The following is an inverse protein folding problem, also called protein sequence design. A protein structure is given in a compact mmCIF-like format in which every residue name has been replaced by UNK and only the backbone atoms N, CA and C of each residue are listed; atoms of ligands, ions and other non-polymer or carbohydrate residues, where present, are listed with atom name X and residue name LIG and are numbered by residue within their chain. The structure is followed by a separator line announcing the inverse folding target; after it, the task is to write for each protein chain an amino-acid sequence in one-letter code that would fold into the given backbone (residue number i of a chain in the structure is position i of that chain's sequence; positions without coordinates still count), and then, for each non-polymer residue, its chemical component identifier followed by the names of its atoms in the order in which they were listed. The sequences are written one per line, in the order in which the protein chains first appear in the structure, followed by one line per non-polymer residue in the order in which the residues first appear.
data_IF_790134374428
#
_entry.id   IF_790134374428
#
_cell.length_a   1.000
_cell.length_b   1.000
_cell.length_c   1.000
_cell.angle_alpha   90.00
_cell.angle_beta   90.00
_cell.angle_gamma   90.00
#
_symmetry.space_group_name_H-M   'P 1'
#
loop_
_entity.id
_entity.type
_entity.pdbx_description
1 polymer ?
#
# COMPACT_ATOMS: atom_id res chain seq x y z
N UNK A 1 -36.26 2.10 1.93
CA UNK A 1 -35.24 1.41 1.40
C UNK A 1 -35.11 1.22 -0.09
N UNK A 2 -33.82 1.94 -1.17
CA UNK A 2 -33.68 1.92 -2.02
C UNK A 2 -33.52 0.47 -2.74
N UNK A 3 -34.25 0.06 -3.96
CA UNK A 3 -33.79 -1.39 -4.27
C UNK A 3 -32.29 -1.15 -4.46
N UNK A 4 -31.59 -0.31 -4.78
CA UNK A 4 -30.07 -0.84 -4.47
C UNK A 4 -29.78 -1.32 -3.23
N UNK A 5 -30.46 -0.83 -2.11
CA UNK A 5 -30.25 -1.18 -0.64
C UNK A 5 -30.58 -2.57 -0.34
N UNK A 6 -31.68 -3.09 -0.74
CA UNK A 6 -32.21 -4.36 -1.01
C UNK A 6 -31.23 -5.35 -1.32
N UNK A 7 -30.83 -5.09 -3.07
CA UNK A 7 -30.09 -5.52 -3.65
C UNK A 7 -28.82 -6.21 -2.98
N UNK A 8 -28.13 -5.25 -2.38
CA UNK A 8 -26.94 -5.20 -1.75
C UNK A 8 -27.03 -5.98 -0.03
N UNK A 9 -28.14 -6.02 0.78
CA UNK A 9 -28.52 -6.79 1.77
C UNK A 9 -28.74 -8.30 1.15
N UNK A 10 -29.78 -8.57 0.02
CA UNK A 10 -29.86 -10.05 -0.59
C UNK A 10 -28.35 -10.78 -1.20
N UNK A 11 -27.43 -9.86 -1.70
CA UNK A 11 -26.36 -10.29 -1.80
C UNK A 11 -25.68 -10.68 -0.81
N UNK A 12 -25.48 -9.58 0.26
CA UNK A 12 -24.92 -10.25 1.25
C UNK A 12 -25.28 -11.05 2.15
N UNK A 13 -26.62 -11.59 2.23
CA UNK A 13 -27.31 -13.05 2.30
C UNK A 13 -26.74 -14.04 1.67
N UNK A 14 -26.74 -13.96 0.48
CA UNK A 14 -26.28 -15.08 -0.63
C UNK A 14 -25.09 -15.26 -0.72
N UNK A 15 -24.18 -14.70 0.12
CA UNK A 15 -22.49 -14.61 -0.01
C UNK A 15 -22.35 -14.98 1.05
N UNK A 16 -23.11 -15.09 2.30
CA UNK A 16 -23.02 -15.33 4.05
C UNK A 16 -22.95 -17.32 3.60
N UNK A 17 -24.21 -17.71 3.19
CA UNK A 17 -24.69 -18.99 2.68
C UNK A 17 -23.97 -20.00 1.53
N UNK A 18 -22.59 -19.20 1.11
CA UNK A 18 -22.14 -19.31 -0.22
C UNK A 18 -20.49 -20.08 0.29
N UNK A 19 -19.85 -20.62 -0.63
CA UNK A 19 -19.05 -21.58 -0.29
C UNK A 19 -18.05 -20.73 -0.03
N UNK A 20 -16.76 -20.91 1.18
CA UNK A 20 -15.86 -19.57 1.57
C UNK A 20 -14.69 -20.41 0.45
N UNK A 21 -13.59 -19.82 -0.02
CA UNK A 21 -12.49 -20.44 -0.14
C UNK A 21 -12.14 -20.52 -1.74
N UNK A 22 -11.12 -21.13 -2.56
CA UNK A 22 -10.54 -21.16 -3.56
C UNK A 22 -9.94 -22.31 -4.06
N UNK A 23 -10.30 -23.03 -5.53
CA UNK A 23 -9.83 -24.24 -5.65
C UNK A 23 -8.24 -24.42 -5.79
N UNK A 24 -7.32 -25.48 -5.60
CA UNK A 24 -5.94 -25.58 -5.31
C UNK A 24 -5.84 -26.93 -6.20
N UNK A 25 -4.69 -26.78 -7.17
CA UNK A 25 -4.63 -28.06 -7.49
C UNK A 25 -3.57 -28.97 -7.18
N UNK A 26 -2.80 -29.65 -6.86
CA UNK A 26 -1.77 -30.82 -6.70
C UNK A 26 -1.77 -31.61 -7.41
N UNK A 27 -0.37 -31.87 -7.11
CA UNK A 27 -0.39 -33.29 -8.33
C UNK A 27 0.73 -34.17 -7.29
N UNK A 28 0.33 -34.95 -6.93
CA UNK A 28 0.91 -36.04 -6.00
C UNK A 28 1.00 -37.55 -6.35
N UNK A 29 2.01 -38.25 -6.68
CA UNK A 29 2.44 -39.46 -6.98
C UNK A 29 1.88 -39.68 -8.39
N UNK A 30 2.11 -38.33 -8.95
CA UNK A 30 1.89 -38.45 -10.72
C UNK A 30 0.33 -38.28 -10.70
N UNK A 31 -0.99 -38.16 -10.20
CA UNK A 31 -2.05 -37.63 -9.93
C UNK A 31 -2.80 -36.35 -9.91
N UNK A 32 -3.08 -35.96 -10.34
CA UNK A 32 -3.78 -34.69 -10.25
C UNK A 32 -4.78 -34.61 -8.79
N UNK A 33 -4.87 -34.07 -7.92
CA UNK A 33 -5.88 -33.44 -6.80
C UNK A 33 -6.26 -32.32 -6.51
N UNK A 34 -7.31 -31.80 -6.58
CA UNK A 34 -8.25 -30.48 -6.19
C UNK A 34 -8.60 -30.87 -4.58
N UNK A 35 -8.30 -29.64 -4.33
CA UNK A 35 -8.89 -28.72 -2.54
C UNK A 35 -9.29 -27.57 -2.60
N UNK A 36 -10.07 -27.51 -2.31
CA UNK A 36 -11.47 -26.52 -1.46
C UNK A 36 -10.19 -26.09 -0.49
N UNK A 37 -9.42 -24.60 -0.81
CA UNK A 37 -8.97 -23.87 0.30
C UNK A 37 -9.72 -22.66 1.02
N UNK A 38 -9.60 -22.60 2.27
CA UNK A 38 -10.20 -21.59 3.18
C UNK A 38 -9.48 -20.69 3.93
N UNK A 39 -9.75 -19.69 4.37
CA UNK A 39 -8.81 -18.97 5.80
C UNK A 39 -9.70 -19.32 6.97
N UNK A 40 -10.05 -19.73 7.84
CA UNK A 40 -10.82 -19.92 9.39
C UNK A 40 -9.79 -19.52 10.27
N UNK A 41 -10.02 -18.27 11.02
CA UNK A 41 -9.52 -17.88 12.18
C UNK A 41 -7.85 -17.48 11.55
N UNK A 42 -7.74 -17.25 11.04
CA UNK A 42 -6.10 -17.00 10.48
C UNK A 42 -5.65 -18.04 10.08
N UNK A 43 -6.26 -19.10 10.26
CA UNK A 43 -5.22 -20.60 9.63
C UNK A 43 -6.13 -20.86 8.35
N UNK A 44 -5.10 -21.30 7.02
CA UNK A 44 -5.41 -22.18 6.03
C UNK A 44 -5.90 -23.43 6.77
N UNK A 45 -7.44 -23.89 6.04
CA UNK A 45 -7.90 -24.72 6.15
C UNK A 45 -8.17 -25.49 4.39
N UNK A 46 -8.04 -27.15 4.39
CA UNK A 46 -8.24 -26.93 3.26
C UNK A 46 -9.08 -28.79 3.02
N UNK A 47 -10.14 -28.85 2.34
CA UNK A 47 -10.82 -30.01 2.21
C UNK A 47 -10.48 -30.89 0.35
N UNK A 48 -10.33 -32.06 0.35
CA UNK A 48 -10.02 -32.97 -0.80
C UNK A 48 -11.35 -32.79 -1.28
N UNK A 49 -11.19 -32.18 -2.62
CA UNK A 49 -12.59 -32.49 -3.80
C UNK A 49 -12.45 -33.96 -4.54
N UNK A 50 -13.53 -35.06 -4.35
CA UNK A 50 -13.23 -36.08 -4.92
C UNK A 50 -13.48 -35.65 -6.75
N UNK A 51 -13.64 -36.68 -7.60
CA UNK A 51 -13.56 -35.86 -8.89
C UNK A 51 -14.91 -35.84 -9.33
N UNK A 52 -16.21 -36.72 -8.78
CA UNK A 52 -17.50 -36.51 -8.92
C UNK A 52 -18.04 -34.96 -8.50
N UNK A 53 -17.26 -34.34 -7.44
CA UNK A 53 -17.61 -33.13 -7.15
C UNK A 53 -17.08 -31.97 -7.17
N UNK A 54 -15.96 -31.96 -8.33
CA UNK A 54 -14.94 -31.18 -8.82
C UNK A 54 -15.42 -30.01 -9.85
N UNK A 55 -16.40 -30.25 -10.91
CA UNK A 55 -17.52 -29.35 -11.54
C UNK A 55 -18.43 -28.64 -10.86
N UNK A 56 -19.18 -29.36 -9.84
CA UNK A 56 -19.77 -28.54 -9.34
C UNK A 56 -19.43 -27.68 -7.81
N UNK A 57 -18.03 -27.83 -7.41
CA UNK A 57 -17.55 -27.37 -6.70
C UNK A 57 -17.40 -26.11 -7.09
N UNK A 58 -16.57 -26.24 -8.49
CA UNK A 58 -15.96 -24.92 -9.49
C UNK A 58 -17.23 -24.05 -9.83
N UNK A 59 -18.22 -24.30 -9.84
CA UNK A 59 -19.49 -23.92 -10.39
C UNK A 59 -20.35 -22.92 -8.88
N UNK A 60 -19.70 -23.00 -8.09
CA UNK A 60 -20.08 -22.76 -6.40
C UNK A 60 -18.76 -21.35 -6.17
N UNK A 61 -17.72 -21.63 -6.65
CA UNK A 61 -16.61 -20.75 -6.23
C UNK A 61 -16.50 -19.62 -7.26
N UNK A 62 -17.23 -19.97 -9.04
CA UNK A 62 -17.49 -19.09 -9.16
C UNK A 62 -18.65 -18.43 -9.38
N UNK A 63 -19.63 -18.52 -8.97
CA UNK A 63 -21.04 -18.30 -8.31
C UNK A 63 -20.38 -17.15 -7.39
N UNK A 64 -19.87 -17.69 -5.92
CA UNK A 64 -19.85 -16.66 -5.06
C UNK A 64 -18.57 -15.18 -5.82
N UNK A 65 -17.64 -15.78 -6.96
CA UNK A 65 -16.99 -14.68 -7.15
C UNK A 65 -17.85 -13.97 -7.97
N UNK A 66 -18.97 -14.15 -8.82
CA UNK A 66 -20.08 -13.39 -9.51
C UNK A 66 -20.62 -12.35 -8.63
N UNK A 67 -21.20 -13.10 -7.66
CA UNK A 67 -21.77 -12.47 -6.33
C UNK A 67 -21.02 -11.06 -5.58
N UNK A 68 -19.80 -11.59 -5.21
CA UNK A 68 -18.67 -10.67 -5.09
C UNK A 68 -18.37 -9.41 -6.11
N UNK A 69 -18.35 -9.85 -7.45
CA UNK A 69 -18.08 -8.51 -8.44
C UNK A 69 -19.51 -7.93 -8.53
N UNK A 70 -20.91 -8.31 -8.32
CA UNK A 70 -21.63 -7.91 -8.61
C UNK A 70 -22.20 -7.00 -7.17
N UNK A 71 -21.85 -7.54 -5.98
CA UNK A 71 -21.61 -6.55 -4.35
C UNK A 71 -20.95 -5.28 -4.52
N UNK A 72 -19.42 -5.61 -5.30
CA UNK A 72 -18.49 -4.11 -5.32
C UNK A 72 -19.10 -3.18 -6.27
N UNK A 73 -19.65 -3.56 -7.44
CA UNK A 73 -20.16 -2.79 -8.72
C UNK A 73 -21.53 -2.09 -7.85
N UNK A 74 -22.35 -3.05 -7.21
CA UNK A 74 -23.56 -1.71 -6.31
C UNK A 74 -23.09 -0.97 -5.38
N UNK A 75 -22.01 -1.57 -4.36
CA UNK A 75 -21.11 -0.63 -3.50
C UNK A 75 -20.93 0.51 -3.80
N UNK A 76 -20.21 0.39 -4.67
CA UNK A 76 -19.09 1.78 -5.79
C UNK A 76 -20.12 2.25 -6.57
N UNK A 77 -22.04 2.15 -6.63
CA UNK A 77 -22.65 3.35 -6.56
C UNK A 77 -23.16 4.42 -5.45
N UNK A 78 -23.52 5.48 -5.50
CA UNK A 78 -23.60 6.65 -4.60
C UNK A 78 -24.77 6.35 -3.71
N UNK A 79 -25.88 5.37 -4.39
CA UNK A 79 -26.61 4.73 -3.73
C UNK A 79 -26.36 4.01 -2.51
N UNK A 80 -25.05 2.89 -3.05
CA UNK A 80 -24.77 1.90 -2.37
C UNK A 80 -23.97 2.21 -1.58
N UNK A 81 -23.01 3.37 -1.62
CA UNK A 81 -22.23 4.26 -0.76
C UNK A 81 -23.16 4.91 0.54
N UNK A 82 -24.38 5.31 0.08
CA UNK A 82 -25.38 5.97 0.88
C UNK A 82 -25.87 4.64 1.91
N UNK A 83 -26.45 3.48 1.52
CA UNK A 83 -26.90 2.41 1.94
C UNK A 83 -26.02 1.72 2.65
N UNK A 84 -24.68 1.57 2.72
CA UNK A 84 -23.75 1.39 3.47
C UNK A 84 -23.37 1.55 4.93
N UNK A 85 -22.94 3.28 4.81
CA UNK A 85 -22.88 4.27 5.35
C UNK A 85 -24.22 3.86 6.27
N UNK A 86 -25.20 3.76 5.93
CA UNK A 86 -26.84 3.76 7.08
C UNK A 86 -26.45 2.73 7.46
N UNK A 87 -26.70 1.13 7.22
CA UNK A 87 -25.92 0.10 8.48
C UNK A 87 -24.67 0.66 9.49
N UNK A 88 -24.11 0.71 8.91
CA UNK A 88 -22.81 1.64 9.82
C UNK A 88 -23.06 2.81 10.81
N UNK A 89 -23.99 3.60 10.53
CA UNK A 89 -24.73 4.71 12.02
C UNK A 89 -26.17 3.76 12.48
N UNK A 90 -26.51 2.52 12.51
CA UNK A 90 -27.20 1.89 12.95
C UNK A 90 -26.31 1.26 14.50
N UNK A 91 -25.20 1.52 13.98
CA UNK A 91 -24.44 0.35 15.33
C UNK A 91 -23.52 1.38 16.13
N UNK A 92 -23.14 2.04 15.73
CA UNK A 92 -22.71 3.66 16.62
C UNK A 92 -23.40 4.58 17.46
N UNK A 93 -23.15 4.50 18.74
CA UNK A 93 -23.21 6.14 19.45
C UNK A 93 -22.19 6.87 18.31
N UNK A 94 -22.79 7.71 17.28
CA UNK A 94 -22.25 8.52 16.26
C UNK A 94 -21.43 9.47 17.34
N UNK A 95 -20.50 10.10 17.44
CA UNK A 95 -19.17 11.18 18.14
C UNK A 95 -19.55 12.44 16.65
N UNK A 96 -20.21 13.23 17.38
CA UNK A 96 -21.33 14.45 16.52
C UNK A 96 -19.89 15.20 15.61
N UNK A 97 -19.30 14.52 14.64
CA UNK A 97 -18.08 15.05 14.19
C UNK A 97 -18.66 16.33 13.23
N UNK A 98 -18.09 17.60 13.87
CA UNK A 98 -18.68 18.94 13.51
C UNK A 98 -17.23 19.50 13.64
N UNK A 99 -16.54 20.34 12.65
CA UNK A 99 -15.52 21.16 12.81
C UNK A 99 -14.86 21.91 11.35
N UNK A 100 -14.00 21.87 10.98
CA UNK A 100 -13.76 22.12 9.46
C UNK A 100 -11.73 21.26 9.34
N UNK A 101 -11.79 20.66 8.14
CA UNK A 101 -10.55 19.96 7.09
C UNK A 101 -9.80 21.49 7.34
N UNK A 102 -8.60 21.05 7.27
CA UNK A 102 -7.50 22.17 7.29
C UNK A 102 -6.41 21.15 6.66
N UNK A 103 -5.73 22.35 5.90
CA UNK A 103 -4.30 22.32 5.61
C UNK A 103 -3.53 23.65 5.69
N UNK A 104 -2.71 23.48 6.74
CA UNK A 104 -2.11 24.54 7.11
C UNK A 104 -3.30 25.47 7.99
N UNK A 105 -3.29 26.57 7.89
CA UNK A 105 -4.07 27.37 8.52
C UNK A 105 -5.30 27.89 7.84
N UNK A 106 -5.26 27.38 6.37
CA UNK A 106 -6.18 27.32 4.89
C UNK A 106 -7.63 26.22 5.85
N UNK A 107 -9.05 26.56 5.74
CA UNK A 107 -9.95 26.11 5.80
C UNK A 107 -9.91 25.03 4.22
N UNK A 108 -10.09 24.21 3.79
CA UNK A 108 -10.28 23.33 2.66
C UNK A 108 -11.63 22.57 2.67
N UNK A 109 -12.35 22.03 4.06
CA UNK A 109 -13.60 21.91 3.86
C UNK A 109 -14.58 21.94 5.18
N UNK A 110 -15.80 22.40 5.30
CA UNK A 110 -16.58 22.38 6.40
C UNK A 110 -17.43 21.11 6.50
N UNK A 111 -17.22 20.40 7.84
CA UNK A 111 -18.10 19.25 7.92
C UNK A 111 -18.81 19.68 9.18
N UNK A 112 -20.08 19.30 9.03
CA UNK A 112 -21.38 19.16 10.29
C UNK A 112 -21.87 17.23 9.96
N UNK A 113 -22.13 17.26 11.48
CA UNK A 113 -22.30 15.81 11.71
C UNK A 113 -21.99 14.86 11.02
N UNK A 114 -20.53 14.57 10.24
CA UNK A 114 -19.42 13.57 9.44
C UNK A 114 -20.26 13.73 8.26
N UNK A 115 -20.66 14.72 7.84
CA UNK A 115 -21.16 15.23 6.32
C UNK A 115 -19.95 16.05 5.63
N UNK A 116 -19.41 16.87 4.97
CA UNK A 116 -18.50 17.80 3.98
C UNK A 116 -20.06 18.69 3.75
N UNK A 117 -19.75 20.21 3.61
CA UNK A 117 -21.05 21.07 3.36
C UNK A 117 -20.43 21.93 1.92
N UNK A 118 -18.89 22.05 2.26
CA UNK A 118 -18.27 23.16 1.60
C UNK A 118 -16.86 22.76 1.86
N UNK A 119 -15.95 22.93 0.39
CA UNK A 119 -15.04 22.02 0.25
C UNK A 119 -14.28 23.13 -0.83
N UNK A 120 -12.98 23.35 -0.96
CA UNK A 120 -12.13 23.28 -1.88
C UNK A 120 -11.81 22.43 -2.44
N UNK A 121 -12.48 21.87 -3.55
CA UNK A 121 -12.05 20.64 -3.82
C UNK A 121 -10.26 20.46 -4.72
N UNK A 122 -9.80 21.13 -4.94
CA UNK A 122 -8.37 21.37 -5.31
C UNK A 122 -7.10 20.90 -3.98
N UNK A 123 -7.46 21.04 -2.97
CA UNK A 123 -7.20 21.32 -1.78
C UNK A 123 -7.12 19.81 -0.91
N UNK A 124 -8.71 19.01 -1.02
CA UNK A 124 -9.32 18.04 -0.65
C UNK A 124 -8.72 16.98 -0.79
N UNK A 125 -8.25 16.28 0.41
CA UNK A 125 -7.30 15.22 0.16
C UNK A 125 -7.94 13.62 -0.45
N UNK A 126 -7.24 13.15 -1.40
CA UNK A 126 -7.41 12.26 -2.39
C UNK A 126 -8.31 11.58 -1.80
N UNK A 127 -8.59 10.78 -0.87
CA UNK A 127 -9.57 9.62 -0.04
C UNK A 127 -10.60 10.51 -0.30
N UNK A 128 -10.79 11.88 0.30
CA UNK A 128 -12.47 12.47 0.72
C UNK A 128 -12.98 12.89 -1.26
N UNK A 129 -12.26 13.39 -1.90
CA UNK A 129 -12.18 13.49 -2.88
C UNK A 129 -13.63 12.02 -3.52
N UNK A 130 -12.78 11.48 -3.70
CA UNK A 130 -12.96 9.61 -3.99
C UNK A 130 -14.11 9.53 -3.18
N UNK A 131 -14.48 9.59 -2.06
CA UNK A 131 -15.29 9.03 -1.02
C UNK A 131 -16.45 9.90 -0.56
N UNK A 132 -15.88 11.38 0.13
CA UNK A 132 -16.74 12.07 0.77
C UNK A 132 -16.98 11.68 1.81
N UNK A 133 -16.19 10.49 2.22
CA UNK A 133 -16.41 9.95 3.90
C UNK A 133 -15.36 10.63 4.66
N UNK A 134 -15.57 11.48 5.60
CA UNK A 134 -14.69 12.31 6.23
C UNK A 134 -14.71 11.28 7.94
N UNK A 135 -15.48 10.43 8.34
CA UNK A 135 -15.39 9.18 9.12
C UNK A 135 -13.95 8.17 8.55
N UNK A 136 -14.11 7.83 7.45
CA UNK A 136 -13.08 6.67 6.70
C UNK A 136 -11.90 7.46 7.14
N UNK A 137 -11.66 8.77 6.39
CA UNK A 137 -10.24 9.59 5.86
C UNK A 137 -10.08 9.79 7.85
N UNK A 138 -10.93 9.85 8.89
CA UNK A 138 -9.89 9.95 9.87
C UNK A 138 -9.97 8.39 10.57
N UNK A 139 -10.35 7.32 10.32
CA UNK A 139 -10.14 6.07 10.67
C UNK A 139 -8.61 5.64 10.14
N UNK A 140 -8.82 6.00 8.99
CA UNK A 140 -7.32 5.53 8.12
C UNK A 140 -6.15 6.34 8.96
N UNK A 141 -6.50 7.48 9.36
CA UNK A 141 -5.23 8.34 9.54
C UNK A 141 -4.61 7.47 11.31
N UNK A 142 -5.64 6.57 11.68
CA UNK A 142 -5.13 5.90 12.98
C UNK A 142 -3.83 4.82 13.03
N UNK A 143 -2.96 5.00 14.14
CA UNK A 143 -2.68 4.19 14.74
C UNK A 143 -3.07 2.72 14.29
N UNK A 144 -2.20 1.64 13.67
CA UNK A 144 -3.14 0.15 13.69
C UNK A 144 -3.09 -0.42 15.07
N UNK A 145 -4.43 -1.03 15.59
CA UNK A 145 -4.71 -1.68 16.10
C UNK A 145 -3.94 -2.88 16.56
N UNK A 146 -3.51 -3.49 15.88
CA UNK A 146 -2.90 -4.64 15.76
C UNK A 146 -1.11 -4.62 16.32
N UNK A 147 -0.93 -3.09 15.87
CA UNK A 147 0.86 -2.98 16.48
C UNK A 147 0.61 -3.09 17.44
N UNK A 148 2.05 -4.39 18.02
CA UNK A 148 2.51 -4.45 19.26
C UNK A 148 1.91 -3.47 20.28
N UNK A 149 2.75 -2.55 20.34
CA UNK A 149 3.31 -1.16 21.24
C UNK A 149 1.75 -0.40 20.89
N UNK A 150 0.66 -0.66 19.99
CA UNK A 150 -0.73 0.52 19.93
C UNK A 150 -1.52 0.56 21.16
N UNK A 151 -1.25 -0.53 21.96
CA UNK A 151 -2.29 -0.57 23.41
C UNK A 151 -1.59 0.05 24.49
N UNK A 152 0.17 -0.20 24.60
CA UNK A 152 0.97 0.16 25.61
C UNK A 152 0.52 2.15 24.86
N UNK A 153 1.25 2.42 24.01
CA UNK A 153 1.25 4.08 23.83
C UNK A 153 -0.29 4.55 24.36
N UNK A 154 -1.57 4.13 23.91
CA UNK A 154 -2.58 4.60 23.83
C UNK A 154 -3.15 4.90 25.70
N UNK A 155 -2.46 3.57 26.08
CA UNK A 155 -2.39 3.60 27.70
C UNK A 155 -1.36 4.53 28.58
N UNK A 156 0.01 4.89 27.60
CA UNK A 156 0.74 5.64 28.32
C UNK A 156 0.14 7.15 27.83
N UNK A 157 -0.72 7.62 26.93
CA UNK A 157 -1.67 8.84 26.49
C UNK A 157 -2.58 8.66 27.49
N UNK A 158 -2.83 7.94 28.26
CA UNK A 158 -4.15 8.35 29.16
C UNK A 158 -5.30 8.06 27.89
N UNK A 159 -5.54 7.67 27.15
CA UNK A 159 -6.66 7.60 25.81
C UNK A 159 -7.27 5.75 26.40
N UNK A 160 -8.43 6.29 26.49
CA UNK A 160 -9.67 4.79 27.10
C UNK A 160 -10.33 4.98 25.64
N UNK A 161 -9.89 4.67 24.72
CA UNK A 161 -10.58 4.36 23.39
C UNK A 161 -9.86 3.27 22.75
N UNK A 162 -10.65 2.23 21.72
CA UNK A 162 -10.53 1.63 21.08
C UNK A 162 -10.59 2.19 19.39
N UNK A 163 -11.29 3.11 19.39
CA UNK A 163 -12.03 3.52 18.39
C UNK A 163 -10.93 4.51 17.90
N UNK A 164 -10.97 4.25 16.41
CA UNK A 164 -9.81 4.96 15.41
C UNK A 164 -10.33 6.07 15.22
N UNK A 165 -11.27 6.84 14.70
CA UNK A 165 -11.61 8.11 14.87
C UNK A 165 -11.04 9.05 15.90
N UNK A 166 -11.45 8.80 17.23
CA UNK A 166 -11.38 9.36 18.19
C UNK A 166 -9.48 9.05 18.60
N UNK A 167 -8.88 8.12 18.09
CA UNK A 167 -7.32 8.00 18.53
C UNK A 167 -6.96 9.21 17.58
N UNK A 168 -6.99 9.09 15.94
CA UNK A 168 -6.74 10.17 15.25
C UNK A 168 -6.86 11.95 15.52
N UNK A 169 -8.60 11.60 16.06
CA UNK A 169 -8.60 13.53 16.36
C UNK A 169 -8.26 13.73 18.22
N UNK A 170 -7.43 12.48 18.88
CA UNK A 170 -6.80 13.03 19.98
C UNK A 170 -5.15 14.15 19.64
N UNK A 171 -5.35 14.26 18.48
CA UNK A 171 -4.27 14.64 17.62
C UNK A 171 -4.58 15.33 16.48
N UNK A 172 -5.70 16.00 16.47
CA UNK A 172 -5.85 16.02 15.36
C UNK A 172 -6.06 15.67 14.25
N UNK A 173 -6.06 14.41 13.94
CA UNK A 173 -5.45 13.81 12.42
C UNK A 173 -4.04 14.53 11.68
N UNK A 174 -3.61 14.73 12.93
CA UNK A 174 -2.51 15.60 11.99
C UNK A 174 -1.47 14.38 11.71
N UNK A 175 -0.20 14.50 11.07
CA UNK A 175 1.10 13.41 10.55
C UNK A 175 1.99 14.53 10.47
N UNK A 176 3.05 13.67 10.44
CA UNK A 176 4.61 13.89 9.98
C UNK A 176 4.45 13.96 8.39
N UNK A 177 3.29 13.41 7.21
CA UNK A 177 4.17 13.38 6.04
C UNK A 177 2.80 14.14 5.28
N UNK A 178 1.86 14.86 5.66
CA UNK A 178 1.11 15.93 5.59
C UNK A 178 0.74 16.82 6.34
N UNK A 179 0.28 18.33 5.48
CA UNK A 179 -0.58 19.31 6.36
C UNK A 179 -1.77 19.50 6.50
N UNK A 180 -2.47 18.21 6.49
CA UNK A 180 -4.25 17.91 6.71
C UNK A 180 -4.27 17.77 8.17
N UNK A 181 -5.21 18.40 8.84
CA UNK A 181 -5.55 18.20 9.79
C UNK A 181 -7.17 19.01 10.15
N UNK A 182 -7.79 17.70 11.37
CA UNK A 182 -9.11 18.40 11.75
C UNK A 182 -9.22 19.20 12.86
N UNK A 183 -9.58 20.26 12.42
CA UNK A 183 -10.05 21.61 13.63
C UNK A 183 -11.48 21.20 14.48
N UNK A 184 -11.83 20.89 15.72
CA UNK A 184 -13.43 20.82 15.75
C UNK A 184 -13.70 22.19 16.03
N UNK A 185 -15.20 21.83 15.78
CA UNK A 185 -16.11 23.09 16.40
C UNK A 185 -15.26 24.09 17.86
N UNK A 186 -15.48 25.15 17.38
CA UNK A 186 -15.31 25.96 18.84
C UNK A 186 -13.57 26.17 18.92
N UNK A 187 -12.99 25.52 18.71
CA UNK A 187 -11.35 25.33 18.80
C UNK A 187 -10.63 26.79 18.19
N UNK A 188 -9.98 26.94 18.91
CA UNK A 188 -9.05 28.61 18.60
C UNK A 188 -7.92 28.01 17.63
N UNK A 189 -7.18 26.46 17.51
CA UNK A 189 -5.75 26.17 17.76
C UNK A 189 -5.74 26.71 16.33
N UNK A 190 -3.90 26.96 15.90
CA UNK A 190 -4.05 27.04 14.68
C UNK A 190 -2.59 26.11 14.15
N UNK A 191 -1.96 26.07 13.27
CA UNK A 191 -1.32 24.90 12.52
C UNK A 191 0.33 24.80 13.29
N UNK A 192 0.22 25.84 13.36
CA UNK A 192 2.11 25.93 14.73
C UNK A 192 1.43 24.96 15.64
N UNK A 193 0.43 25.22 16.36
CA UNK A 193 -0.31 24.29 17.92
C UNK A 193 -0.48 23.09 17.41
N UNK A 194 -0.64 22.64 16.01
CA UNK A 194 -0.90 21.25 15.57
C UNK A 194 0.15 20.52 15.24
N UNK A 195 1.40 20.95 14.79
CA UNK A 195 2.05 20.33 13.74
C UNK A 195 3.65 19.77 14.79
N UNK A 196 3.58 18.51 14.68
CA UNK A 196 4.68 17.79 15.34
C UNK A 196 5.87 18.60 15.29
N UNK A 197 6.60 18.86 16.58
CA UNK A 197 7.68 19.71 16.64
C UNK A 197 8.50 18.44 17.40
N UNK A 198 8.33 17.67 18.35
CA UNK A 198 8.86 16.89 19.32
C UNK A 198 8.35 15.23 19.06
N UNK A 199 9.10 14.25 19.60
CA UNK A 199 7.99 12.99 20.00
C UNK A 199 9.14 12.60 21.09
N UNK A 200 7.99 12.60 22.28
CA UNK A 200 8.59 11.74 22.89
C UNK A 200 8.67 10.73 23.81
N UNK A 201 7.80 10.16 22.99
CA UNK A 201 6.39 8.48 22.98
C UNK A 201 7.16 7.53 21.88
N UNK A 202 8.36 8.24 21.03
CA UNK A 202 9.08 6.96 20.18
C UNK A 202 9.82 5.85 20.54
N UNK A 203 10.22 5.87 21.79
CA UNK A 203 10.79 4.81 22.44
C UNK A 203 10.14 3.37 22.91
N UNK A 204 8.97 4.14 23.17
CA UNK A 204 7.26 3.07 23.35
C UNK A 204 6.84 2.93 22.52
N UNK A 205 6.72 3.26 21.03
CA UNK A 205 6.40 3.13 19.85
C UNK A 205 7.24 1.99 19.40
N UNK A 206 8.32 2.25 19.40
CA UNK A 206 9.54 0.98 18.80
C UNK A 206 10.02 0.30 19.32
N UNK A 207 9.74 -0.04 20.86
CA UNK A 207 10.30 -1.07 22.04
C UNK A 207 10.10 -1.10 23.10
N UNK A 208 8.20 -0.60 23.20
CA UNK A 208 7.46 -0.90 24.32
C UNK A 208 8.15 -0.16 25.62
N UNK A 209 9.51 1.34 25.68
CA UNK A 209 9.96 1.52 26.60
C UNK A 209 8.97 2.15 27.52
N UNK A 210 9.41 1.21 28.84
CA UNK A 210 8.59 1.45 30.13
C UNK A 210 8.26 2.73 30.75
N UNK A 211 9.72 3.10 30.83
CA UNK A 211 10.18 4.43 31.51
C UNK A 211 9.02 5.95 30.55
N UNK A 212 8.56 5.77 29.41
CA UNK A 212 7.67 6.32 28.64
C UNK A 212 6.58 6.84 29.55
N UNK A 213 5.64 5.74 29.93
CA UNK A 213 4.79 5.41 31.37
C UNK A 213 4.49 6.87 32.43
N UNK A 214 6.35 7.04 33.07
CA UNK A 214 6.51 8.23 33.99
C UNK A 214 6.22 9.48 33.20
N UNK A 215 6.17 9.99 31.58
CA UNK A 215 6.19 11.47 31.12
C UNK A 215 4.73 11.77 31.43
N UNK A 216 4.29 12.78 31.61
CA UNK A 216 2.99 13.54 31.18
C UNK A 216 2.66 13.34 30.08
N UNK A 217 1.48 12.96 29.78
CA UNK A 217 0.96 12.72 28.39
C UNK A 217 0.77 13.76 27.19
N UNK A 218 1.37 13.68 26.21
CA UNK A 218 1.50 14.74 25.67
C UNK A 218 1.34 14.76 23.57
N UNK A 219 1.30 14.66 22.71
CA UNK A 219 0.86 15.10 21.42
C UNK A 219 2.06 14.54 20.94
N UNK A 220 2.05 13.07 20.35
CA UNK A 220 3.08 12.32 19.62
C UNK A 220 2.43 11.83 17.96
N UNK A 221 3.59 12.06 17.03
CA UNK A 221 2.62 11.44 15.49
C UNK A 221 2.34 10.10 15.49
N UNK A 222 3.06 9.29 16.86
CA UNK A 222 2.78 7.67 16.72
C UNK A 222 1.04 7.64 16.62
N UNK A 223 0.19 8.42 17.49
CA UNK A 223 -0.93 7.92 17.24
C UNK A 223 -1.11 7.99 15.61
N UNK A 224 -1.10 8.67 15.04
CA UNK A 224 -1.57 8.83 12.73
C UNK A 224 -0.14 8.07 12.16
N UNK A 225 0.73 7.65 13.06
CA UNK A 225 1.37 6.59 12.63
C UNK A 225 1.37 4.97 11.89
N UNK A 226 1.02 5.19 10.34
CA UNK A 226 -0.27 3.94 10.46
C UNK A 226 1.10 2.90 9.72
N UNK A 227 0.39 1.40 9.69
CA UNK A 227 0.93 0.16 9.04
C UNK A 227 1.60 -0.82 10.63
N UNK A 228 1.68 -1.93 10.50
CA UNK A 228 1.72 -2.97 11.59
C UNK A 228 3.17 -3.36 12.14
N UNK A 229 3.86 -2.64 11.44
CA UNK A 229 5.29 -3.25 12.23
C UNK A 229 5.89 -2.07 13.12
N UNK A 230 6.81 -2.37 14.41
CA UNK A 230 6.89 -1.27 15.14
C UNK A 230 8.10 -0.44 14.57
N UNK A 231 7.88 0.60 14.25
CA UNK A 231 7.72 2.04 14.25
C UNK A 231 7.37 3.01 15.14
N UNK A 232 8.78 4.51 14.60
CA UNK A 232 8.47 5.38 14.89
C UNK A 232 9.34 6.78 14.37
N UNK A 233 8.84 7.68 15.12
CA UNK A 233 9.12 9.11 14.18
C UNK A 233 10.55 9.80 15.24
N UNK A 234 11.39 10.07 14.82
CA UNK A 234 12.29 10.94 15.41
C UNK A 234 12.65 11.96 14.86
N UNK A 235 12.85 12.85 15.63
CA UNK A 235 13.23 14.53 14.78
C UNK A 235 14.76 15.10 15.21
N UNK A 236 15.48 14.86 14.75
CA UNK A 236 17.10 14.72 14.49
C UNK A 236 17.15 15.92 13.69
N UNK A 237 17.74 17.14 14.26
CA UNK A 237 18.88 18.14 13.51
C UNK A 237 17.87 18.93 12.20
N UNK A 238 16.28 18.70 13.40
CA UNK A 238 15.49 19.30 12.26
C UNK A 238 14.54 18.88 11.68
N UNK A 239 15.29 17.59 11.01
CA UNK A 239 14.71 16.48 10.16
C UNK A 239 14.15 15.42 10.59
N UNK A 240 12.91 14.57 10.45
CA UNK A 240 12.42 14.01 10.53
C UNK A 240 12.81 12.36 10.12
N UNK A 241 12.88 11.47 10.53
CA UNK A 241 13.26 9.80 10.50
C UNK A 241 12.25 9.06 11.20
N UNK A 242 11.88 8.27 10.04
CA UNK A 242 11.16 7.03 10.73
C UNK A 242 12.22 5.56 10.81
N UNK A 243 12.20 5.16 11.97
CA UNK A 243 12.56 4.14 12.63
C UNK A 243 11.85 3.03 13.06
N UNK A 244 12.63 1.86 12.00
CA UNK A 244 12.23 0.54 12.16
C UNK A 244 12.45 -0.36 12.71
N UNK A 245 11.95 -1.62 13.38
CA UNK A 245 12.97 -2.53 14.05
C UNK A 245 12.25 -3.62 12.98
N UNK A 246 13.45 -4.31 12.92
CA UNK A 246 13.38 -5.95 11.77
C UNK A 246 15.03 -6.56 12.10
N UNK A 247 14.79 -7.73 11.33
CA UNK A 247 16.20 -8.82 11.63
C UNK A 247 17.16 -8.07 10.51
N UNK A 248 18.04 -9.32 9.86
CA UNK A 248 19.21 -8.33 9.39
C UNK A 248 19.09 -8.48 7.91
N UNK A 249 18.22 -9.35 7.41
CA UNK A 249 17.68 -9.30 6.16
C UNK A 249 16.81 -8.62 5.62
N UNK A 250 15.66 -7.87 6.72
CA UNK A 250 14.61 -7.09 5.96
C UNK A 250 15.79 -5.81 6.25
N UNK A 251 16.88 -5.41 7.00
CA UNK A 251 17.68 -4.17 6.94
C UNK A 251 18.48 -4.23 5.69
N UNK A 252 19.01 -5.35 5.60
CA UNK A 252 19.69 -5.51 3.52
C UNK A 252 18.79 -5.30 2.74
N UNK A 253 18.06 -5.55 2.48
CA UNK A 253 16.60 -5.36 1.37
C UNK A 253 16.17 -3.97 1.60
N UNK A 254 15.88 -3.29 2.66
CA UNK A 254 15.75 -1.90 2.18
C UNK A 254 16.89 -0.90 1.83
N UNK A 255 18.45 -1.18 2.19
CA UNK A 255 19.66 -0.85 1.95
C UNK A 255 20.12 -0.89 0.70
N UNK A 256 19.40 -2.10 0.23
CA UNK A 256 20.39 -2.59 -0.87
C UNK A 256 19.93 -1.98 -2.07
N UNK A 257 18.53 -2.08 -1.36
CA UNK A 257 17.67 -1.78 -2.92
C UNK A 257 17.53 -0.02 -2.93
N UNK A 258 17.58 0.85 -1.82
CA UNK A 258 17.89 1.88 -1.62
C UNK A 258 19.42 2.46 -2.43
N UNK A 259 20.42 2.15 -1.85
CA UNK A 259 21.53 2.21 -2.79
C UNK A 259 21.56 1.68 -4.26
N UNK A 260 20.99 0.76 -4.95
CA UNK A 260 21.11 0.53 -5.95
C UNK A 260 20.17 1.37 -6.81
N UNK A 261 18.67 1.94 -6.29
CA UNK A 261 18.06 2.67 -6.81
C UNK A 261 19.05 3.63 -6.53
N UNK A 262 19.64 4.86 -5.84
CA UNK A 262 20.06 5.86 -6.15
C UNK A 262 21.47 5.72 -6.94
N UNK A 263 22.02 4.68 -7.24
CA UNK A 263 23.13 4.57 -8.28
C UNK A 263 22.48 4.43 -9.34
N UNK A 264 21.23 3.92 -10.02
CA UNK A 264 20.66 4.05 -10.87
C UNK A 264 20.20 4.99 -11.69
N UNK A 265 20.17 6.26 -10.71
CA UNK A 265 19.49 7.27 -10.67
C UNK A 265 17.60 7.38 -9.99
N UNK A 266 17.21 6.41 -9.80
CA UNK A 266 15.76 6.10 -9.48
C UNK A 266 15.87 7.17 -8.26
N UNK A 267 14.34 7.37 -8.29
CA UNK A 267 13.69 7.67 -6.94
C UNK A 267 13.46 7.02 -6.06
N UNK A 268 14.07 6.88 -4.64
CA UNK A 268 14.22 6.19 -3.51
C UNK A 268 14.27 6.95 -2.18
N UNK A 269 13.48 6.49 -1.16
CA UNK A 269 13.68 7.28 -0.15
C UNK A 269 14.86 6.55 0.56
N UNK A 270 15.75 7.88 1.29
CA UNK A 270 16.75 7.19 1.91
C UNK A 270 16.35 6.50 3.17
N UNK A 271 17.83 5.57 3.60
CA UNK A 271 17.44 5.00 4.27
C UNK A 271 19.19 4.27 4.99
N UNK A 272 19.15 3.87 6.21
CA UNK A 272 20.44 4.08 7.00
C UNK A 272 20.51 3.44 8.24
N UNK A 273 22.05 2.55 8.87
CA UNK A 273 21.52 2.26 9.99
C UNK A 273 21.62 3.01 10.89
N UNK A 274 21.22 3.23 11.95
CA UNK A 274 21.43 3.72 12.94
C UNK A 274 21.27 2.58 14.26
N UNK A 275 22.85 2.41 15.23
CA UNK A 275 22.62 1.22 16.23
C UNK A 275 22.04 -0.15 15.94
N UNK A 276 20.97 -0.61 16.04
CA UNK A 276 20.67 -1.58 16.18
C UNK A 276 19.23 -1.59 15.13
N UNK A 277 18.87 0.06 14.46
CA UNK A 277 17.63 -0.20 14.18
C UNK A 277 17.86 0.36 12.39
N UNK A 278 17.17 0.15 11.58
CA UNK A 278 16.90 1.45 10.24
C UNK A 278 15.86 1.93 10.68
N UNK A 279 16.83 3.03 9.88
CA UNK A 279 15.56 4.56 9.67
C UNK A 279 15.63 5.00 8.37
N UNK A 280 14.35 5.65 7.94
CA UNK A 280 14.57 6.53 6.56
C UNK A 280 14.27 7.58 6.94
N UNK A 281 14.72 8.52 5.87
CA UNK A 281 14.55 10.10 6.14
C UNK A 281 12.83 10.37 5.63
N UNK A 282 12.44 11.32 6.40
CA UNK A 282 11.07 12.06 5.60
C UNK A 282 11.27 12.23 4.41
N UNK A 283 10.67 11.73 2.81
CA UNK A 283 10.84 12.04 1.93
C UNK A 283 10.10 13.36 1.64
N UNK A 284 8.95 13.96 2.30
CA UNK A 284 8.12 14.95 2.31
C UNK A 284 8.70 16.30 2.88
N UNK A 285 10.02 16.29 3.44
CA UNK A 285 10.49 17.16 3.98
C UNK A 285 9.75 17.77 5.18
N UNK A 286 9.17 17.50 5.92
CA UNK A 286 8.32 17.51 7.07
C UNK A 286 6.58 18.38 6.36
N UNK A 287 6.32 17.58 5.95
CA UNK A 287 5.21 17.96 4.88
C UNK A 287 5.37 18.74 4.15
N UNK A 288 6.89 19.65 3.36
CA UNK A 288 6.87 20.65 2.26
C UNK A 288 6.15 20.51 0.98
N UNK A 289 6.05 18.88 1.04
CA UNK A 289 4.78 18.05 0.27
C UNK A 289 3.90 17.15 0.58
N UNK A 290 2.21 16.78 0.35
CA UNK A 290 1.68 16.18 0.95
C UNK A 290 1.93 14.82 0.79
N UNK A 291 2.07 13.75 1.37
CA UNK A 291 2.28 11.89 0.50
C UNK A 291 0.48 11.78 1.04
N UNK A 292 0.17 11.27 0.22
CA UNK A 292 -1.43 10.22 0.02
C UNK A 292 -0.76 9.12 -0.58
N UNK A 293 -1.29 7.81 0.03
CA UNK A 293 -0.70 6.48 -0.34
C UNK A 293 -2.06 6.28 -1.63
N UNK A 294 -1.48 5.62 -2.42
CA UNK A 294 -2.50 5.24 -3.80
C UNK A 294 -3.62 4.36 -3.01
N UNK A 295 -3.76 3.83 -2.19
CA UNK A 295 -5.08 3.56 -1.46
C UNK A 295 -6.34 4.65 -1.04
N UNK A 296 -5.77 5.79 -1.29
CA UNK A 296 -6.62 7.05 -1.13
C UNK A 296 -7.64 6.61 -2.30
N UNK A 297 -6.65 6.23 -3.49
CA UNK A 297 -7.91 6.16 -5.14
C UNK A 297 -8.34 4.97 -5.28
N UNK A 298 -7.51 4.08 -4.93
CA UNK A 298 -7.51 2.62 -5.43
C UNK A 298 -8.30 1.60 -4.19
N UNK A 299 -8.68 2.14 -3.30
CA UNK A 299 -8.96 1.09 -1.89
C UNK A 299 -7.75 0.25 -1.61
N UNK A 300 -8.37 -1.02 -1.22
CA UNK A 300 -7.11 -2.07 -1.20
C UNK A 300 -7.44 -3.37 -2.80
N UNK A 301 -7.38 -2.63 -3.59
CA UNK A 301 -7.33 -2.58 -5.16
C UNK A 301 -5.90 -3.00 -5.67
N UNK A 302 -5.05 -4.25 -5.23
CA UNK A 302 -3.80 -4.14 -5.38
C UNK A 302 -3.37 -4.54 -7.20
N UNK A 303 -4.17 -4.53 -7.79
CA UNK A 303 -4.22 -4.74 -9.50
C UNK A 303 -3.52 -3.86 -9.87
N UNK A 304 -2.66 -4.16 -10.30
CA UNK A 304 -1.61 -3.59 -11.46
C UNK A 304 -2.06 -2.90 -12.44
N UNK A 305 -3.43 -2.91 -13.17
CA UNK A 305 -3.76 -2.79 -14.20
C UNK A 305 -5.08 -1.51 -13.92
N UNK A 306 -5.58 -1.83 -12.93
CA UNK A 306 -6.13 -0.74 -12.04
C UNK A 306 -5.45 0.34 -11.60
N UNK A 307 -4.48 -0.11 -10.51
CA UNK A 307 -3.66 1.33 -10.35
C UNK A 307 -3.10 1.94 -11.61
N UNK A 308 -2.43 1.34 -12.22
CA UNK A 308 -1.67 2.02 -13.57
C UNK A 308 -3.28 2.95 -14.46
N UNK A 309 -4.11 2.65 -14.74
CA UNK A 309 -5.12 3.19 -15.23
C UNK A 309 -5.75 4.60 -14.58
N UNK A 310 -5.29 4.38 -13.18
CA UNK A 310 -5.83 5.55 -11.90
C UNK A 310 -4.55 6.50 -12.29
N UNK A 311 -3.63 6.01 -12.33
CA UNK A 311 -2.52 6.67 -12.16
C UNK A 311 -2.53 7.22 -13.86
N UNK A 312 -2.25 6.65 -14.67
CA UNK A 312 -2.24 7.25 -16.25
C UNK A 312 -3.41 8.44 -16.60
N UNK A 313 -4.68 8.50 -15.95
CA UNK A 313 -5.72 9.22 -15.71
C UNK A 313 -5.12 10.78 -15.62
N UNK A 314 -4.19 10.72 -14.46
CA UNK A 314 -3.48 11.20 -13.88
C UNK A 314 -2.34 12.61 -14.55
N UNK A 315 -1.83 11.34 -15.01
CA UNK A 315 -0.61 12.02 -15.95
C UNK A 315 0.28 11.15 -16.61
N UNK A 316 0.80 10.79 -17.94
CA UNK A 316 1.63 9.59 -18.42
C UNK A 316 2.76 9.50 -18.00
N UNK A 317 3.30 10.55 -17.35
CA UNK A 317 4.64 10.45 -16.68
C UNK A 317 4.44 9.90 -15.55
N UNK A 318 3.52 10.31 -14.49
CA UNK A 318 3.13 9.22 -13.31
C UNK A 318 2.99 7.83 -13.45
N UNK A 319 2.24 7.57 -14.59
CA UNK A 319 2.41 5.80 -14.97
C UNK A 319 3.58 5.50 -15.20
N UNK A 320 4.55 6.05 -15.87
CA UNK A 320 6.14 5.43 -16.08
C UNK A 320 6.72 5.70 -15.28
N UNK A 321 6.60 6.49 -13.87
CA UNK A 321 7.21 5.82 -12.78
C UNK A 321 6.64 4.41 -11.80
N UNK A 322 5.34 4.44 -12.40
CA UNK A 322 5.07 3.23 -11.86
C UNK A 322 5.02 2.25 -12.35
N UNK A 323 5.64 2.17 -13.63
CA UNK A 323 6.15 1.09 -14.19
C UNK A 323 7.56 0.55 -13.90
N UNK A 324 8.62 1.67 -13.89
CA UNK A 324 9.47 1.86 -13.13
C UNK A 324 9.43 1.21 -11.89
N UNK A 325 8.99 1.52 -11.07
CA UNK A 325 8.35 0.55 -9.69
C UNK A 325 8.12 -0.77 -9.68
N UNK A 326 7.71 -0.93 -10.60
CA UNK A 326 6.90 -2.45 -10.78
C UNK A 326 8.32 -3.16 -10.98
N UNK A 327 8.96 -3.15 -12.35
CA UNK A 327 10.28 -3.39 -12.69
C UNK A 327 11.44 -3.56 -11.42
N UNK A 328 11.45 -2.23 -10.80
CA UNK A 328 12.30 -2.68 -9.87
C UNK A 328 12.28 -3.61 -9.02
N UNK A 329 10.83 -3.84 -8.55
CA UNK A 329 9.94 -4.93 -7.55
C UNK A 329 10.42 -6.44 -8.41
N UNK A 330 10.20 -6.50 -9.39
CA UNK A 330 10.84 -7.47 -10.42
C UNK A 330 11.84 -7.73 -10.27
N UNK A 331 12.78 -7.04 -10.24
CA UNK A 331 13.98 -7.49 -10.31
C UNK A 331 14.61 -7.88 -8.67
N UNK A 332 14.47 -6.99 -8.01
CA UNK A 332 14.76 -7.29 -6.59
C UNK A 332 13.55 -8.17 -5.71
N UNK A 333 12.56 -8.60 -6.67
CA UNK A 333 11.51 -9.52 -5.65
C UNK A 333 10.91 -8.82 -4.36
N UNK A 334 10.64 -7.86 -5.09
CA UNK A 334 9.68 -6.99 -3.69
C UNK A 334 8.24 -7.39 -3.95
N UNK A 335 7.90 -8.50 -3.00
CA UNK A 335 6.52 -9.16 -2.62
C UNK A 335 5.15 -8.28 -2.24
N UNK A 336 5.91 -7.55 -1.37
CA UNK A 336 4.52 -6.33 -0.41
C UNK A 336 4.79 -4.87 -1.12
N UNK A 337 4.07 -5.09 -2.35
CA UNK A 337 4.07 -3.63 -2.67
C UNK A 337 2.53 -3.49 -2.95
N UNK A 338 2.01 -3.43 -1.74
CA UNK A 338 0.34 -2.98 -1.58
C UNK A 338 0.03 -1.79 -1.30
N UNK A 339 -1.54 -1.35 -1.57
CA UNK A 339 -1.30 -0.02 -1.98
C UNK A 339 -1.28 1.39 -1.14
N UNK A 340 -0.60 0.59 0.48
CA UNK A 340 -0.01 1.50 0.97
C UNK A 340 1.49 1.96 1.12
N UNK A 341 2.07 1.06 0.09
CA UNK A 341 3.55 0.93 -0.21
C UNK A 341 4.07 1.60 -1.35
N UNK A 342 3.02 2.36 -1.60
CA UNK A 342 3.39 3.65 -2.89
C UNK A 342 2.10 4.72 -2.72
N UNK A 343 2.76 5.72 -3.38
CA UNK A 343 1.20 6.83 -3.32
C UNK A 343 2.03 8.27 -4.16
N UNK A 344 1.38 9.06 -4.06
CA UNK A 344 1.52 10.57 -5.02
C UNK A 344 2.07 11.83 -4.16
N UNK A 345 2.80 12.28 -4.38
CA UNK A 345 3.38 13.40 -3.95
C UNK A 345 2.58 14.60 -4.09
N UNK A 346 1.66 15.19 -3.50
CA UNK A 346 0.92 16.72 -3.92
C UNK A 346 1.02 18.41 -3.59
N UNK A 347 1.74 19.16 -3.92
CA UNK A 347 1.74 20.62 -3.79
C UNK A 347 0.88 20.52 -2.76
N UNK A 348 1.55 21.43 -1.46
CA UNK A 348 0.66 21.98 -0.06
C UNK A 348 -0.20 23.37 -0.56
N UNK A 349 -0.35 23.91 -1.55
CA UNK A 349 -1.29 25.10 -1.70
C UNK A 349 -1.85 24.49 -2.91
N UNK A 350 -1.55 24.47 -3.63
CA UNK A 350 -2.49 23.68 -5.03
C UNK A 350 -2.92 22.67 -5.29
N UNK A 351 -2.65 21.90 -4.88
CA UNK A 351 -3.43 20.85 -4.39
C UNK A 351 -2.65 19.87 -5.39
N UNK A 352 -1.87 20.12 -6.43
CA UNK A 352 -1.76 19.72 -7.48
C UNK A 352 -0.62 18.37 -7.55
N UNK A 353 -0.94 17.15 -8.30
CA UNK A 353 -0.31 16.29 -7.85
C UNK A 353 1.43 16.37 -8.67
N UNK A 354 2.31 16.43 -8.09
CA UNK A 354 3.84 16.50 -8.33
C UNK A 354 4.10 15.18 -8.73
N UNK A 355 4.03 14.19 -8.63
CA UNK A 355 5.14 13.22 -8.96
C UNK A 355 4.44 11.64 -8.37
N UNK A 356 4.79 10.64 -8.39
CA UNK A 356 4.72 9.37 -7.52
C UNK A 356 5.61 9.44 -6.51
N UNK A 357 5.41 9.00 -5.20
CA UNK A 357 6.47 9.24 -4.00
C UNK A 357 7.62 8.31 -4.25
N UNK A 358 8.63 8.63 -3.68
CA UNK A 358 9.97 7.77 -4.21
C UNK A 358 9.76 6.57 -3.54
N UNK A 359 10.63 5.44 -4.19
CA UNK A 359 10.42 3.86 -3.90
C UNK A 359 10.92 3.78 -1.89
N UNK A 360 9.65 3.05 -1.35
CA UNK A 360 9.91 3.15 0.32
C UNK A 360 9.41 1.52 0.58
N UNK A 361 9.99 1.05 1.37
CA UNK A 361 9.42 -0.15 2.33
C UNK A 361 9.17 -1.32 1.53
N UNK A 362 10.92 -1.89 1.62
CA UNK A 362 11.25 -2.71 0.65
C UNK A 362 11.79 -3.86 1.23
N UNK A 363 11.28 -3.69 2.85
CA UNK A 363 11.73 -4.81 3.67
C UNK A 363 11.61 -5.86 3.62
N UNK A 364 10.78 -6.38 2.67
CA UNK A 364 10.07 -8.14 2.33
C UNK A 364 10.46 -8.35 0.88
N UNK A 365 11.69 -7.77 0.34
CA UNK A 365 12.25 -7.77 -0.39
C UNK A 365 13.67 -8.96 -0.90
N UNK A 366 13.97 -9.34 -1.51
CA UNK A 366 15.44 -10.44 -1.85
C UNK A 366 15.16 -11.34 -0.73
N UNK A 367 16.47 -11.21 0.15
CA UNK A 367 16.49 -12.51 1.13
C UNK A 367 15.30 -12.39 2.11
N UNK A 368 14.62 -11.24 2.55
CA UNK A 368 14.15 -11.26 3.51
C UNK A 368 13.44 -11.98 3.98
N UNK A 369 13.03 -13.16 3.65
CA UNK A 369 12.76 -14.26 3.42
C UNK A 369 13.59 -15.35 3.63
N UNK A 370 14.50 -15.12 3.54
CA UNK A 370 15.81 -16.32 3.14
C UNK A 370 15.96 -16.36 2.39
N UNK A 371 17.00 -17.39 1.59
CA UNK A 371 18.16 -17.97 0.54
C UNK A 371 17.04 -18.49 -0.80
N UNK A 372 16.44 -18.19 -1.45
CA UNK A 372 15.38 -18.78 -2.36
C UNK A 372 16.53 -19.47 -3.19
N UNK A 373 16.61 -21.36 -3.17
CA UNK A 373 16.96 -21.91 -3.42
C UNK A 373 17.36 -22.37 -5.15
N UNK A 374 16.05 -21.90 -6.08
CA UNK A 374 16.13 -21.37 -7.33
C UNK A 374 15.22 -20.30 -7.40
N UNK A 375 16.55 -19.18 -7.98
CA UNK A 375 16.24 -18.10 -7.91
C UNK A 375 15.33 -17.80 -9.39
N UNK A 376 15.57 -18.26 -10.43
CA UNK A 376 15.19 -18.12 -12.39
C UNK A 376 13.56 -18.18 -11.30
N UNK A 377 13.17 -19.32 -10.78
CA UNK A 377 12.20 -19.55 -10.80
C UNK A 377 11.35 -18.98 -10.03
N UNK A 378 11.79 -18.36 -8.79
CA UNK A 378 11.80 -17.43 -7.65
C UNK A 378 11.44 -16.18 -8.63
N UNK A 379 12.01 -15.19 -9.44
CA UNK A 379 11.60 -14.13 -10.25
C UNK A 379 10.63 -14.46 -11.20
N UNK A 380 10.67 -15.40 -11.95
CA UNK A 380 9.56 -16.23 -12.67
C UNK A 380 7.94 -15.93 -11.95
N UNK A 381 8.18 -16.38 -10.79
CA UNK A 381 6.91 -16.07 -10.61
C UNK A 381 6.14 -14.67 -10.44
N UNK A 382 7.21 -13.65 -9.95
CA UNK A 382 6.51 -11.97 -9.47
C UNK A 382 6.39 -11.22 -10.98
N UNK A 383 7.46 -11.65 -11.99
CA UNK A 383 7.59 -11.29 -12.93
C UNK A 383 6.72 -11.61 -14.08
N UNK A 384 6.04 -13.22 -13.80
CA UNK A 384 4.56 -13.35 -14.53
C UNK A 384 3.79 -12.69 -14.55
N UNK A 385 3.49 -11.76 -13.15
CA UNK A 385 2.53 -10.50 -13.25
C UNK A 385 3.01 -9.18 -13.60
N UNK A 386 3.70 -8.95 -13.65
CA UNK A 386 3.97 -7.62 -14.85
C UNK A 386 4.14 -7.90 -16.22
N UNK A 387 4.44 -9.08 -17.18
CA UNK A 387 3.71 -9.94 -18.51
C UNK A 387 2.37 -9.73 -18.60
N UNK A 388 1.80 -10.47 -17.38
CA UNK A 388 0.27 -10.36 -18.22
C UNK A 388 -0.16 -8.92 -17.85
N UNK A 389 -0.03 -8.22 -16.96
CA UNK A 389 -0.64 -7.00 -16.23
C UNK A 389 -0.05 -6.41 -17.98
N UNK A 390 1.07 -6.29 -18.44
CA UNK A 390 1.83 -5.38 -20.03
C UNK A 390 0.83 -6.47 -21.19
N UNK A 391 0.60 -7.91 -20.95
CA UNK A 391 0.11 -8.29 -22.31
C UNK A 391 -1.40 -8.08 -22.26
N UNK A 392 -2.26 -7.62 -21.17
CA UNK A 392 -3.51 -6.94 -20.95
C UNK A 392 -3.75 -5.85 -20.84
N UNK A 393 -2.93 -4.72 -20.91
CA UNK A 393 -2.72 -3.70 -21.05
C UNK A 393 -1.85 -2.63 -22.18
N UNK A 394 -2.78 -2.39 -23.31
CA UNK A 394 -1.77 -1.48 -24.52
C UNK A 394 -1.03 -0.33 -23.99
N UNK A 395 -1.82 0.69 -22.88
CA UNK A 395 -0.76 1.50 -22.71
C UNK A 395 0.27 1.63 -22.05
N UNK A 396 -0.23 0.74 -21.00
CA UNK A 396 1.10 0.15 -20.04
C UNK A 396 2.34 -0.58 -21.30
N UNK A 397 1.99 -1.27 -22.26
CA UNK A 397 2.51 -1.93 -22.89
C UNK A 397 3.79 -0.56 -23.92
N UNK A 398 2.76 -0.21 -24.47
CA UNK A 398 3.19 1.29 -25.22
C UNK A 398 4.78 1.72 -24.53
N UNK A 399 3.97 2.32 -22.98
CA UNK A 399 5.18 3.47 -22.06
C UNK A 399 5.94 2.90 -21.62
N UNK A 400 5.82 1.19 -21.62
CA UNK A 400 7.06 0.74 -20.81
C UNK A 400 8.04 0.27 -22.36
N UNK A 401 7.62 -0.25 -23.28
CA UNK A 401 8.92 -0.11 -24.81
C UNK A 401 9.45 1.38 -24.97
N UNK A 402 8.28 2.28 -24.29
CA UNK A 402 9.23 3.34 -24.65
C UNK A 402 10.49 3.92 -23.74
N UNK A 403 10.53 2.94 -22.49
CA UNK A 403 11.13 3.56 -21.14
C UNK A 403 12.88 3.25 -21.68
N UNK A 404 13.61 3.57 -20.89
CA UNK A 404 14.73 3.39 -21.34
C UNK A 404 15.09 2.87 -19.67
N UNK A 405 15.12 1.24 -19.84
CA UNK A 405 15.76 0.64 -18.08
C UNK A 405 16.76 0.84 -17.99
N UNK A 406 17.23 1.30 -16.74
CA UNK A 406 18.93 1.26 -16.43
C UNK A 406 19.14 -0.11 -16.54
N UNK A 407 20.75 -0.52 -16.71
CA UNK A 407 21.22 -1.32 -16.96
C UNK A 407 21.95 -1.80 -15.35
N UNK A 408 21.91 -3.15 -14.39
CA UNK A 408 22.60 -3.05 -13.53
C UNK A 408 23.65 -4.12 -13.67
N UNK A 409 25.14 -4.04 -13.40
CA UNK A 409 25.93 -4.26 -13.60
C UNK A 409 26.95 -5.00 -12.26
N UNK A 410 27.33 -6.17 -12.42
CA UNK A 410 28.21 -6.38 -11.49
C UNK A 410 28.85 -5.49 -10.55
N UNK A 411 29.50 -4.61 -11.30
CA UNK A 411 30.27 -3.35 -10.32
C UNK A 411 29.38 -2.98 -9.60
N UNK A 412 28.29 -2.37 -10.26
CA UNK A 412 27.00 -1.70 -9.42
C UNK A 412 26.63 -2.24 -8.02
N UNK A 413 26.42 -3.59 -8.17
CA UNK A 413 25.37 -4.38 -7.12
C UNK A 413 27.17 -4.52 -6.58
N UNK A 414 28.49 -4.43 -6.73
CA UNK A 414 29.41 -4.56 -5.27
C UNK A 414 29.59 -3.37 -5.09
N UNK A 415 29.76 -2.31 -5.74
CA UNK A 415 29.90 -1.05 -4.76
C UNK A 415 28.04 -0.92 -3.85
N UNK A 416 27.21 -1.27 -3.97
CA UNK A 416 26.09 -1.20 -3.27
C UNK A 416 26.71 -2.12 -2.21
N UNK A 417 26.90 -3.47 -2.51
CA UNK A 417 27.61 -3.98 -1.27
C UNK A 417 28.58 -3.55 -0.18
N UNK A 418 29.87 -3.16 -0.73
CA UNK A 418 30.25 -2.52 -0.16
C UNK A 418 30.57 -1.35 1.20
N UNK A 419 28.86 -0.54 0.55
CA UNK A 419 28.73 0.34 1.17
C UNK A 419 27.63 0.42 2.28
N UNK A 420 27.23 -1.09 2.35
CA UNK A 420 25.77 -1.57 2.86
C UNK A 420 26.95 -2.87 4.28
N UNK A 421 26.82 -2.08 5.87
CA UNK A 421 27.58 -3.06 6.95
C UNK A 421 26.65 -4.08 7.16
N UNK A 422 26.01 -5.02 6.67
CA UNK A 422 25.08 -6.29 6.71
C UNK A 422 26.12 -7.53 6.14
N UNK A 423 26.54 -8.08 7.20
CA UNK A 423 27.39 -9.19 6.23
C UNK A 423 26.13 -10.67 5.53
N UNK A 424 26.49 -10.36 4.45
CA UNK A 424 25.55 -11.23 3.75
C UNK A 424 26.33 -12.00 2.14
N UNK A 425 25.60 -13.38 1.81
CA UNK A 425 26.32 -13.97 0.55
C UNK A 425 26.50 -13.01 -0.55
N UNK A 426 27.23 -12.07 -0.76
CA UNK A 426 27.49 -11.25 -1.67
C UNK A 426 27.36 -11.61 -3.33
N UNK A 427 27.95 -13.24 -3.47
CA UNK A 427 28.05 -14.10 -4.67
C UNK A 427 26.65 -14.50 -5.33
N UNK A 428 25.53 -14.79 -3.57
CA UNK A 428 24.29 -14.94 -4.07
C UNK A 428 23.17 -13.63 -4.02
N UNK A 429 23.58 -12.66 -3.65
CA UNK A 429 23.00 -11.64 -4.05
C UNK A 429 23.55 -11.05 -5.76
N UNK A 430 24.67 -11.30 -5.96
CA UNK A 430 25.15 -10.66 -7.33
C UNK A 430 24.26 -11.76 -8.43
N UNK A 431 24.15 -12.87 -8.10
CA UNK A 431 23.53 -13.65 -9.07
C UNK A 431 22.10 -13.66 -8.98
N UNK A 432 21.37 -13.31 -8.37
CA UNK A 432 20.10 -13.19 -7.69
C UNK A 432 19.82 -11.87 -8.42
N UNK A 433 20.21 -10.73 -8.39
CA UNK A 433 19.73 -9.53 -9.18
C UNK A 433 20.44 -10.01 -10.58
N UNK A 434 20.82 -10.00 -10.82
CA UNK A 434 21.45 -10.30 -12.37
C UNK A 434 20.43 -11.10 -13.11
N UNK A 435 20.03 -12.25 -12.47
CA UNK A 435 19.42 -12.91 -12.58
C UNK A 435 17.85 -12.42 -12.85
N UNK A 436 17.52 -11.52 -11.83
CA UNK A 436 16.10 -10.79 -12.07
C UNK A 436 16.13 -9.90 -13.35
N UNK A 437 16.65 -9.29 -13.50
CA UNK A 437 17.47 -8.40 -14.59
C UNK A 437 16.88 -9.10 -15.72
N UNK A 438 17.97 -10.22 -16.23
CA UNK A 438 17.84 -10.98 -17.00
C UNK A 438 16.16 -11.84 -17.61
N UNK A 439 15.76 -12.31 -16.24
CA UNK A 439 14.16 -12.69 -16.71
C UNK A 439 13.47 -11.77 -16.77
N UNK A 440 13.23 -10.55 -16.59
CA UNK A 440 12.67 -9.42 -16.91
C UNK A 440 12.92 -9.54 -18.62
N UNK A 441 14.10 -9.55 -18.89
CA UNK A 441 14.56 -8.91 -20.66
C UNK A 441 14.22 -10.58 -21.44
N UNK A 442 14.56 -11.19 -20.43
CA UNK A 442 13.85 -12.50 -21.37
C UNK A 442 12.01 -12.96 -21.56
N UNK A 443 11.32 -12.67 -20.41
CA UNK A 443 10.03 -12.74 -20.44
C UNK A 443 9.14 -11.36 -21.00
N UNK A 444 9.97 -10.13 -20.88
CA UNK A 444 9.19 -9.17 -20.96
C UNK A 444 9.50 -8.69 -22.72
N UNK A 445 10.85 -8.50 -22.58
CA UNK A 445 11.07 -7.18 -23.81
C UNK A 445 11.59 -8.32 -25.02
N UNK A 446 11.51 -10.01 -25.05
CA UNK A 446 11.94 -10.75 -26.53
C UNK A 446 10.74 -11.16 -26.55
N UNK A 447 9.87 -11.04 -25.91
CA UNK A 447 8.27 -11.49 -26.75
C UNK A 447 7.57 -10.59 -27.36
N UNK A 448 8.05 -9.51 -27.59
CA UNK A 448 7.73 -8.07 -28.28
C UNK A 448 7.77 -8.32 -29.86
N UNK A 449 8.63 -9.17 -30.34
CA UNK A 449 9.12 -9.82 -31.79
C UNK A 449 8.02 -10.89 -32.20
N UNK A 450 7.12 -11.42 -31.81
CA UNK A 450 6.16 -12.36 -31.55
C UNK A 450 5.04 -12.03 -32.22
N UNK A 451 4.37 -10.45 -32.48
CA UNK A 451 3.04 -9.95 -32.93
C UNK A 451 2.55 -9.21 -34.28
N UNK A 452 4.28 -9.77 -35.11
CA UNK A 452 3.94 -9.31 -36.28
C UNK A 452 3.21 -10.80 -37.10
N UNK A 453 1.78 -11.12 -37.12
CA UNK A 453 1.25 -11.86 -37.77
C UNK A 453 1.68 -11.62 -39.23
N UNK A 454 2.31 -12.62 -39.65
CA UNK A 454 2.36 -12.84 -40.80
C UNK A 454 0.60 -12.78 -41.03
N UNK A 455 0.43 -12.56 -41.94
CA UNK A 455 -0.71 -13.12 -42.93
C UNK A 455 -0.07 -13.99 -43.77
N UNK A 456 -0.90 -14.95 -44.06
CA UNK A 456 -0.78 -16.26 -45.04
C UNK A 456 -1.30 -15.64 -46.30
N UNK A 457 -0.39 -15.27 -46.94
CA UNK A 457 0.07 -14.53 -48.58
C UNK A 457 -0.94 -15.80 -49.34
N UNK A 458 -2.31 -15.90 -49.57
CA UNK A 458 -2.85 -16.88 -50.33
C UNK A 458 -3.06 -16.40 -51.89
N UNK A 459 -1.46 -16.40 -52.39
CA UNK A 459 -1.88 -15.93 -53.93
C UNK A 459 -2.46 -16.85 -54.57
N UNK A 460 -3.74 -17.08 -54.92
CA UNK A 460 -4.76 -17.58 -56.00
C UNK A 460 -3.45 -16.95 -57.55
N UNK A 461 -3.25 -18.42 -57.96
CA UNK A 461 -2.61 -18.33 -59.46
C UNK A 461 -3.59 -19.28 -60.03
N UNK A 462 -4.02 -18.76 -60.72
CA UNK A 462 -4.91 -19.22 -61.88
C UNK A 462 -4.41 -20.37 -62.68
#
# INVERSE_FOLDING_TARGET
MSDTAKRIAELEKELAESINGYISRKVIKGKERFYLQWTENGKLKSRYIKAGELEQTRALVERRKSLQAELKKLKATPDGVKSYNLKRKAVRNMQNITGTLMSEDHVIATVKNGVITDADERLLPLYLKRTGNIEGWLASRAIDPHRTNSRLLKRALRLRTTDDIATALAVNAATVTDRYWFKPEGSSAVYEDIRFKENYFAELALRGDPDSFSRKPSRTPELTNTGSFEKCWKLIDGEWWMYKSGNKEEYFSELFICKLCEKLGLPTAHYELDGRYIRSKDFTNGAAVNFEPIRALVDDDEDYENCFHVLYGISPEIAKQYLLLLWTDSVCYNMDRHTENFGLLRDVKTGKILSLAPNYDNNIALIAKGYPSDVRRTHDGLIGFLKAFLQDCEEARELYREMRLPEITEDIIDECLDEIPVEVDREYIRTFILCGQDRVRELIEMDGDLSEDEEPNMGLTL
#
